data_IF_999507953733
#
_entry.id   IF_999507953733
#
_cell.length_a   1.000
_cell.length_b   1.000
_cell.length_c   1.000
_cell.angle_alpha   90.00
_cell.angle_beta   90.00
_cell.angle_gamma   90.00
#
_symmetry.space_group_name_H-M   'P 1'
#
loop_
_entity.id
_entity.type
_entity.pdbx_description
1 polymer ?
#
# COMPACT_ATOMS: atom_id res chain seq x y z
N UNK A 1 -12.50 26.59 -25.08
CA UNK A 1 -11.80 25.98 -24.18
C UNK A 1 -11.34 25.04 -25.04
N UNK A 2 -10.22 24.98 -25.70
CA UNK A 2 -9.23 24.57 -26.27
C UNK A 2 -9.18 22.55 -25.71
N UNK A 3 -9.67 22.02 -26.93
CA UNK A 3 -9.55 20.62 -26.48
C UNK A 3 -8.10 19.96 -26.17
N UNK A 4 -7.92 18.76 -25.32
CA UNK A 4 -7.06 18.49 -25.04
C UNK A 4 -6.30 17.67 -26.35
N UNK A 5 -6.83 17.20 -27.04
CA UNK A 5 -6.22 16.92 -28.85
C UNK A 5 -5.73 17.88 -29.39
N UNK A 6 -5.93 19.04 -29.57
CA UNK A 6 -5.39 20.30 -30.26
C UNK A 6 -4.28 20.78 -29.29
N UNK A 7 -4.33 20.44 -28.07
CA UNK A 7 -2.80 20.99 -27.68
C UNK A 7 -2.02 19.98 -28.23
N UNK A 8 -2.44 18.47 -27.83
CA UNK A 8 -1.72 17.24 -28.31
C UNK A 8 -1.06 17.58 -30.05
N UNK A 9 -2.05 18.37 -30.88
CA UNK A 9 -1.65 17.92 -32.06
C UNK A 9 -0.53 19.20 -32.06
N UNK A 10 -0.31 20.41 -31.67
CA UNK A 10 0.47 21.56 -31.61
C UNK A 10 2.24 21.15 -31.07
N UNK A 11 2.10 20.08 -30.38
CA UNK A 11 2.80 19.71 -29.34
C UNK A 11 4.15 19.15 -30.63
N UNK A 12 5.56 19.25 -30.35
CA UNK A 12 6.50 18.94 -31.39
C UNK A 12 6.51 17.56 -30.71
N UNK A 13 7.21 16.53 -32.22
CA UNK A 13 7.02 15.18 -31.91
C UNK A 13 7.89 14.36 -30.56
N UNK A 14 8.54 15.08 -30.28
CA UNK A 14 9.60 14.80 -29.18
C UNK A 14 9.03 14.66 -27.67
N UNK A 15 7.94 15.62 -27.89
CA UNK A 15 7.35 15.71 -26.28
C UNK A 15 5.82 15.17 -26.87
N UNK A 16 5.33 14.32 -27.35
CA UNK A 16 4.28 13.39 -27.85
C UNK A 16 4.50 12.20 -26.90
N UNK A 17 5.70 11.86 -27.32
CA UNK A 17 6.28 10.48 -26.53
C UNK A 17 5.82 10.60 -24.44
N UNK A 18 6.54 11.84 -24.20
CA UNK A 18 6.17 12.20 -22.56
C UNK A 18 4.80 12.26 -22.39
N UNK A 19 3.76 12.92 -23.18
CA UNK A 19 2.26 12.89 -23.24
C UNK A 19 1.99 11.26 -22.83
N UNK A 20 2.60 10.59 -23.62
CA UNK A 20 1.80 9.09 -24.13
C UNK A 20 2.05 8.78 -22.40
N UNK A 21 3.54 8.31 -21.85
CA UNK A 21 4.20 8.35 -20.89
C UNK A 21 3.27 9.16 -19.39
N UNK A 22 3.02 9.92 -20.00
CA UNK A 22 2.29 10.47 -18.64
C UNK A 22 0.54 10.21 -18.46
N UNK A 23 0.22 10.00 -19.96
CA UNK A 23 -1.14 9.48 -19.22
C UNK A 23 -1.20 8.21 -19.12
N UNK A 24 -0.30 7.41 -19.85
CA UNK A 24 -0.29 6.00 -19.00
C UNK A 24 0.46 5.66 -17.51
N UNK A 25 1.19 6.64 -17.04
CA UNK A 25 1.75 7.13 -15.47
C UNK A 25 0.25 7.37 -14.67
N UNK A 26 -0.77 8.07 -15.34
CA UNK A 26 -1.81 8.15 -14.52
C UNK A 26 -3.23 7.33 -14.71
N UNK A 27 -2.88 6.30 -15.57
CA UNK A 27 -3.64 5.59 -15.59
C UNK A 27 -3.34 4.46 -14.34
N UNK A 28 -1.67 4.16 -14.71
CA UNK A 28 -1.33 3.19 -13.48
C UNK A 28 -1.69 3.92 -12.01
N UNK A 29 -1.33 5.18 -11.99
CA UNK A 29 -1.97 5.71 -10.21
C UNK A 29 -3.35 5.70 -9.53
N UNK A 30 -4.15 5.48 -10.87
CA UNK A 30 -5.66 5.33 -10.24
C UNK A 30 -5.56 3.92 -9.87
N UNK A 31 -5.03 3.08 -10.15
CA UNK A 31 -5.04 1.65 -9.53
C UNK A 31 -4.25 1.27 -8.04
N UNK A 32 -3.76 2.13 -8.00
CA UNK A 32 -2.34 2.22 -6.68
C UNK A 32 -4.07 2.85 -5.26
N UNK A 33 -4.63 3.41 -5.62
CA UNK A 33 -5.35 4.13 -4.70
C UNK A 33 -6.12 2.80 -3.66
N UNK A 34 -6.11 1.81 -3.94
CA UNK A 34 -7.21 0.55 -3.61
C UNK A 34 -6.39 -0.36 -2.67
N UNK A 35 -5.19 0.34 -2.07
CA UNK A 35 -4.43 -0.64 -1.13
C UNK A 35 -5.26 -0.19 -0.26
N UNK A 36 -6.41 -1.15 -0.07
CA UNK A 36 -7.09 -1.20 1.26
C UNK A 36 -6.13 -1.32 2.49
N UNK A 37 -6.64 -0.65 3.52
CA UNK A 37 -5.77 -0.07 4.29
C UNK A 37 -5.58 -1.02 5.18
N UNK A 38 -4.18 -1.48 6.04
CA UNK A 38 -4.15 -2.74 6.79
C UNK A 38 -5.59 -3.13 7.68
N UNK A 39 -5.71 -3.78 7.93
CA UNK A 39 -7.11 -4.09 8.90
C UNK A 39 -6.76 -4.14 9.88
N UNK A 40 -5.64 -4.50 10.70
CA UNK A 40 -4.94 -4.50 11.90
C UNK A 40 -6.20 -5.69 12.72
N UNK A 41 -6.52 -6.03 11.86
CA UNK A 41 -7.42 -7.14 12.68
C UNK A 41 -6.68 -8.11 14.13
N UNK A 42 -5.56 -8.16 13.58
CA UNK A 42 -4.65 -8.65 14.53
C UNK A 42 -4.60 -7.90 16.09
N UNK A 43 -4.29 -6.63 15.74
CA UNK A 43 -3.78 -6.21 17.21
C UNK A 43 -4.84 -6.49 18.45
N UNK A 44 -4.08 -6.62 19.43
CA UNK A 44 -5.12 -7.18 20.33
C UNK A 44 -5.64 -8.23 20.67
N UNK A 45 -5.48 -8.93 19.57
CA UNK A 45 -5.80 -10.92 19.53
C UNK A 45 -5.51 -11.04 20.89
N UNK A 46 -3.94 -10.99 21.51
CA UNK A 46 -4.20 -11.52 22.68
C UNK A 46 -3.99 -11.26 23.94
N UNK A 47 -5.20 -9.91 23.87
CA UNK A 47 -5.59 -9.15 25.07
C UNK A 47 -6.03 -10.24 26.25
N UNK A 48 -7.25 -11.54 25.88
CA UNK A 48 -7.43 -12.35 26.96
C UNK A 48 -6.36 -12.71 27.60
N UNK A 49 -5.37 -13.47 27.20
CA UNK A 49 -4.20 -13.96 27.71
C UNK A 49 -3.12 -13.55 28.79
N UNK A 50 -3.30 -11.58 28.96
CA UNK A 50 -2.87 -11.08 29.55
C UNK A 50 -3.36 -11.25 31.09
N UNK A 51 -4.42 -11.90 31.25
CA UNK A 51 -5.42 -12.20 32.74
C UNK A 51 -4.55 -13.64 33.18
N UNK A 52 -4.02 -14.46 32.25
CA UNK A 52 -3.64 -16.03 31.92
C UNK A 52 -2.51 -16.09 32.45
N UNK A 53 -1.55 -14.82 31.77
CA UNK A 53 -0.11 -15.41 31.78
C UNK A 53 0.46 -13.88 32.05
N UNK A 54 1.81 -14.26 32.67
CA UNK A 54 2.82 -13.15 33.14
C UNK A 54 3.60 -12.95 31.95
N UNK A 55 4.68 -11.94 31.51
CA UNK A 55 5.30 -11.92 31.06
C UNK A 55 6.47 -12.85 31.35
N UNK A 56 6.70 -13.19 32.54
CA UNK A 56 8.19 -14.20 32.73
C UNK A 56 7.65 -15.69 32.67
N UNK A 57 6.43 -16.07 32.65
CA UNK A 57 5.64 -17.17 32.05
C UNK A 57 5.40 -17.71 30.99
N UNK A 58 5.22 -16.26 29.84
CA UNK A 58 5.38 -16.15 29.01
C UNK A 58 6.73 -16.85 28.37
N UNK A 59 8.08 -15.64 29.09
CA UNK A 59 9.31 -16.29 28.29
C UNK A 59 9.38 -17.54 29.06
N UNK A 60 9.52 -18.21 29.98
CA UNK A 60 9.71 -19.59 30.37
C UNK A 60 9.06 -20.14 29.38
N UNK A 61 7.92 -20.62 28.78
CA UNK A 61 7.49 -21.13 27.59
C UNK A 61 8.17 -21.17 26.42
N UNK A 62 8.71 -19.81 26.17
CA UNK A 62 9.20 -19.59 24.78
C UNK A 62 10.45 -20.28 24.48
N UNK A 63 11.11 -20.12 25.92
CA UNK A 63 12.81 -20.93 26.21
C UNK A 63 12.59 -22.61 25.79
N UNK A 64 11.14 -23.21 26.41
CA UNK A 64 10.41 -24.56 26.48
C UNK A 64 10.13 -24.83 25.07
N UNK A 65 9.47 -24.03 24.54
CA UNK A 65 9.25 -24.37 22.67
C UNK A 65 10.53 -24.41 22.09
N UNK A 66 11.57 -23.95 22.21
CA UNK A 66 12.77 -23.58 21.52
C UNK A 66 13.39 -24.83 21.64
N UNK A 67 13.78 -25.70 22.93
CA UNK A 67 14.29 -27.25 23.08
C UNK A 67 13.39 -28.13 22.60
#
# INVERSE_FOLDING_TARGET
MESIIEKIRKLPPEMKEQVIDFIDYLGSKENYTIKKKPKLDWFGGLKEFKIKYTSVELEKKSVEWRM
#
